data_IF_391238568912
#
_entry.id   IF_391238568912
#
_cell.length_a   1.000
_cell.length_b   1.000
_cell.length_c   1.000
_cell.angle_alpha   90.00
_cell.angle_beta   90.00
_cell.angle_gamma   90.00
#
_symmetry.space_group_name_H-M   'P 1'
#
loop_
_entity.id
_entity.type
_entity.pdbx_description
1 polymer ?
#
# COMPACT_ATOMS: atom_id res chain seq x y z
N UNK A 1 -16.59 17.80 15.01
CA UNK A 1 -15.19 16.80 15.52
C UNK A 1 -15.55 15.52 15.13
N UNK A 2 -14.56 15.16 14.22
CA UNK A 2 -14.61 13.84 13.87
C UNK A 2 -14.33 12.81 15.33
N UNK A 3 -14.98 11.84 15.64
CA UNK A 3 -14.83 10.71 16.72
C UNK A 3 -13.85 10.01 16.53
N UNK A 4 -13.03 11.02 16.95
CA UNK A 4 -11.39 9.30 17.14
C UNK A 4 -11.52 8.36 18.17
N UNK A 5 -12.67 8.15 18.37
CA UNK A 5 -13.12 8.02 20.38
C UNK A 5 -13.30 6.14 20.33
N UNK A 6 -12.62 5.53 19.38
CA UNK A 6 -12.19 4.47 19.89
C UNK A 6 -11.39 3.89 18.83
N UNK A 7 -9.59 4.00 18.84
CA UNK A 7 -8.95 2.60 18.38
C UNK A 7 -8.85 1.83 19.77
N UNK A 8 -9.07 1.93 21.03
CA UNK A 8 -9.40 1.15 21.87
C UNK A 8 -9.69 1.87 23.47
N UNK A 9 -10.95 2.81 23.14
CA UNK A 9 -11.16 3.43 24.31
C UNK A 9 -11.45 2.68 25.11
N UNK A 10 -9.94 3.26 26.28
CA UNK A 10 -9.73 3.07 27.41
C UNK A 10 -9.47 2.09 28.57
N UNK A 11 -9.40 0.91 27.29
CA UNK A 11 -9.28 -0.47 28.28
C UNK A 11 -8.45 -0.95 27.40
N UNK A 12 -6.94 -1.83 27.93
CA UNK A 12 -6.08 -3.25 27.74
C UNK A 12 -7.33 -4.16 28.22
N UNK A 13 -8.87 -4.11 27.49
CA UNK A 13 -9.20 -5.30 27.81
C UNK A 13 -8.29 -6.41 28.46
N UNK A 14 -8.64 -6.72 29.49
CA UNK A 14 -7.95 -8.01 30.57
C UNK A 14 -7.79 -8.55 29.41
N UNK A 15 -8.07 -8.95 28.32
CA UNK A 15 -7.29 -9.89 26.80
C UNK A 15 -6.88 -8.94 26.39
N UNK A 16 -5.82 -9.57 25.78
CA UNK A 16 -4.75 -9.38 24.63
C UNK A 16 -5.52 -9.74 23.44
N UNK A 17 -5.23 -9.16 22.39
CA UNK A 17 -5.66 -9.72 20.99
C UNK A 17 -5.33 -11.18 20.69
N UNK A 18 -6.11 -11.99 19.80
CA UNK A 18 -5.71 -13.18 19.53
C UNK A 18 -4.66 -13.02 18.01
N UNK A 19 -4.01 -14.10 17.93
CA UNK A 19 -2.94 -13.98 16.85
C UNK A 19 -3.76 -13.39 15.64
N UNK A 20 -5.11 -14.00 15.03
CA UNK A 20 -6.07 -13.16 14.07
C UNK A 20 -6.65 -12.42 14.32
N UNK A 21 -6.72 -11.51 14.92
CA UNK A 21 -6.97 -10.02 15.15
C UNK A 21 -5.89 -9.06 15.29
N UNK A 22 -4.82 -9.57 15.56
CA UNK A 22 -3.63 -8.71 15.37
C UNK A 22 -3.31 -9.06 13.66
N UNK A 23 -2.99 -10.01 13.64
CA UNK A 23 -3.03 -9.97 11.82
C UNK A 23 -4.31 -9.19 10.88
N UNK A 24 -5.13 -8.88 11.53
CA UNK A 24 -6.69 -8.16 10.90
C UNK A 24 -5.97 -6.86 11.15
N UNK A 25 -5.76 -6.26 12.26
CA UNK A 25 -5.24 -4.99 12.96
C UNK A 25 -3.93 -4.36 11.80
N UNK A 26 -3.64 -5.32 12.23
CA UNK A 26 -2.06 -4.86 10.68
C UNK A 26 -2.60 -4.48 9.28
N UNK A 27 -3.51 -5.43 8.63
CA UNK A 27 -3.88 -5.26 6.95
C UNK A 27 -4.87 -3.77 7.29
N UNK A 28 -5.73 -3.53 8.23
CA UNK A 28 -6.13 -2.18 8.25
C UNK A 28 -4.60 -1.36 8.52
N UNK A 29 -4.08 -1.28 9.37
CA UNK A 29 -2.91 -0.20 9.19
C UNK A 29 -2.16 0.12 7.47
N UNK A 30 -1.94 -1.48 7.23
CA UNK A 30 -1.36 -1.23 5.54
C UNK A 30 -2.58 -0.64 4.84
N UNK A 31 -3.80 -0.67 5.03
CA UNK A 31 -4.32 0.29 4.40
C UNK A 31 -4.77 1.59 4.60
N UNK A 32 -4.64 2.15 5.75
CA UNK A 32 -4.90 3.60 6.57
C UNK A 32 -3.33 4.56 6.00
N UNK A 33 -2.41 3.56 5.94
CA UNK A 33 -1.14 4.30 4.90
C UNK A 33 -1.21 4.28 3.63
N UNK A 34 -1.71 3.54 2.87
CA UNK A 34 -2.14 4.11 1.64
C UNK A 34 -2.98 5.34 1.48
N UNK A 35 -4.10 4.99 2.32
CA UNK A 35 -5.37 6.15 2.83
C UNK A 35 -4.45 7.27 3.50
N UNK A 36 -3.70 7.33 4.16
CA UNK A 36 -2.96 8.62 4.37
C UNK A 36 -2.09 9.12 2.98
N UNK A 37 -1.42 8.44 2.38
CA UNK A 37 -0.89 8.56 1.57
C UNK A 37 -1.38 9.58 0.19
N UNK A 38 -2.70 8.83 0.09
CA UNK A 38 -3.87 9.69 -0.87
C UNK A 38 -4.05 11.02 -0.53
N UNK A 39 -4.51 10.69 0.61
CA UNK A 39 -5.13 12.58 1.41
C UNK A 39 -4.54 13.47 0.87
N UNK A 40 -2.57 12.92 1.55
CA UNK A 40 -1.57 14.10 1.67
C UNK A 40 -1.26 14.24 0.15
N UNK A 41 -1.49 13.60 -1.11
CA UNK A 41 -0.98 13.80 -2.27
C UNK A 41 -2.07 14.59 -2.96
N UNK A 42 -3.62 14.37 -2.84
CA UNK A 42 -4.25 14.74 -3.53
C UNK A 42 -4.92 15.97 -3.24
N UNK A 43 -4.40 16.59 -1.46
CA UNK A 43 -4.41 17.92 -0.97
C UNK A 43 -3.26 18.89 -1.68
N UNK A 44 -2.03 17.81 -1.84
CA UNK A 44 -1.20 19.03 -2.46
C UNK A 44 -1.67 19.23 -4.10
N UNK A 45 -2.15 18.09 -4.68
CA UNK A 45 -2.21 18.43 -6.03
C UNK A 45 -3.52 19.31 -5.92
N UNK A 46 -3.92 19.90 -5.03
CA UNK A 46 -5.31 20.92 -4.77
C UNK A 46 -4.85 22.35 -4.47
N UNK A 47 -3.50 22.47 -4.36
CA UNK A 47 -3.18 24.07 -3.30
C UNK A 47 -1.97 24.41 -4.40
N UNK A 48 -1.33 25.39 -4.57
CA UNK A 48 -0.52 25.87 -5.24
C UNK A 48 0.00 26.88 -3.90
N UNK A 49 0.29 26.70 -2.71
CA UNK A 49 1.03 26.90 -1.58
C UNK A 49 2.44 26.32 -1.08
N UNK A 50 3.07 26.89 -1.81
CA UNK A 50 4.64 25.93 -2.10
C UNK A 50 5.08 25.72 -1.03
N UNK A 51 5.00 25.80 0.59
CA UNK A 51 5.54 24.99 1.52
C UNK A 51 3.87 24.23 1.80
N UNK A 52 2.70 24.38 1.65
CA UNK A 52 2.18 22.82 2.02
C UNK A 52 2.35 21.77 1.07
N UNK A 53 2.71 22.50 -0.53
CA UNK A 53 3.26 21.31 -1.52
C UNK A 53 4.24 19.87 -0.77
N UNK A 54 5.22 21.18 -0.29
CA UNK A 54 6.44 20.33 0.28
C UNK A 54 6.19 19.13 1.12
N UNK A 55 5.93 19.75 2.15
CA UNK A 55 5.46 19.31 3.32
C UNK A 55 4.66 17.87 3.06
N UNK A 56 3.75 18.21 2.61
CA UNK A 56 2.41 17.14 2.15
C UNK A 56 3.26 15.94 1.47
N UNK A 57 3.74 15.93 0.53
CA UNK A 57 4.30 15.33 -0.73
C UNK A 57 5.82 14.54 0.36
N UNK A 58 6.56 14.90 1.57
CA UNK A 58 7.34 14.41 2.37
C UNK A 58 6.78 13.38 3.04
N UNK A 59 6.00 13.87 4.01
CA UNK A 59 4.61 13.02 4.50
C UNK A 59 4.45 11.94 3.76
N UNK A 60 3.43 12.29 2.57
CA UNK A 60 3.19 11.14 1.40
C UNK A 60 4.53 9.84 1.45
N UNK A 61 5.44 10.29 0.49
CA UNK A 61 6.16 9.41 0.91
C UNK A 61 6.51 8.96 2.12
N UNK A 62 7.13 9.51 3.40
CA UNK A 62 7.18 8.03 4.76
C UNK A 62 6.26 7.46 4.65
N UNK A 63 4.79 7.13 4.63
CA UNK A 63 3.65 6.79 4.16
C UNK A 63 3.78 5.35 3.77
N UNK A 64 4.34 5.52 2.64
CA UNK A 64 4.94 4.32 2.08
C UNK A 64 5.90 3.50 2.34
N UNK A 65 6.83 4.52 3.62
CA UNK A 65 7.70 3.63 3.98
C UNK A 65 7.01 2.67 5.22
N UNK A 66 6.14 3.28 6.21
CA UNK A 66 5.42 2.53 6.93
C UNK A 66 4.66 1.27 6.49
N UNK A 67 3.77 2.10 5.33
CA UNK A 67 2.80 0.67 4.56
C UNK A 67 3.86 -0.61 4.45
N UNK A 68 5.69 -0.16 3.34
CA UNK A 68 6.91 -1.43 3.27
C UNK A 68 6.64 -2.49 4.77
N UNK A 69 7.03 -1.42 5.71
CA UNK A 69 7.14 -2.07 7.04
C UNK A 69 6.35 -3.16 7.84
N UNK A 70 4.94 -2.22 7.60
CA UNK A 70 3.36 -3.14 8.14
C UNK A 70 4.10 -4.35 7.22
N UNK A 71 3.85 -4.42 5.84
CA UNK A 71 3.59 -5.50 5.14
C UNK A 71 5.05 -6.29 5.22
N UNK A 72 6.13 -6.09 5.40
CA UNK A 72 7.20 -6.75 5.91
C UNK A 72 6.73 -7.43 7.23
N UNK A 73 6.02 -6.69 8.06
CA UNK A 73 5.58 -7.27 9.49
C UNK A 73 4.38 -8.49 9.22
N UNK A 74 3.43 -8.62 8.29
CA UNK A 74 2.58 -9.54 8.07
C UNK A 74 2.84 -10.53 7.76
N UNK A 75 4.04 -10.28 6.51
CA UNK A 75 4.81 -11.35 5.90
C UNK A 75 5.57 -12.63 7.45
N UNK A 76 5.75 -11.58 8.08
CA UNK A 76 6.02 -12.70 9.60
C UNK A 76 5.27 -13.45 10.33
N UNK A 77 4.17 -12.84 10.05
CA UNK A 77 2.73 -12.77 11.29
C UNK A 77 1.80 -14.01 10.39
N UNK A 78 1.96 -13.83 8.86
CA UNK A 78 1.24 -14.60 8.05
C UNK A 78 1.75 -15.19 7.09
N UNK A 79 2.70 -16.49 7.38
CA UNK A 79 3.52 -16.76 6.26
C UNK A 79 2.86 -17.49 5.19
N UNK A 80 1.66 -18.07 5.61
CA UNK A 80 0.46 -18.27 4.23
C UNK A 80 -0.23 -17.42 3.62
N UNK A 81 -0.10 -16.31 3.69
CA UNK A 81 -0.31 -15.19 3.51
C UNK A 81 0.26 -14.81 2.26
N UNK A 82 1.81 -14.80 2.85
CA UNK A 82 3.09 -14.46 1.74
C UNK A 82 3.51 -15.24 0.61
N UNK A 83 3.04 -16.45 0.73
CA UNK A 83 3.04 -17.02 -0.40
C UNK A 83 2.18 -17.00 -1.61
N UNK A 84 0.46 -16.10 -1.15
CA UNK A 84 -0.11 -15.97 -2.05
C UNK A 84 0.36 -14.56 -2.82
N UNK A 85 0.91 -13.90 -1.97
CA UNK A 85 1.64 -12.36 -2.48
C UNK A 85 2.66 -12.76 -3.25
N UNK A 86 3.55 -13.69 -2.97
CA UNK A 86 4.39 -14.10 -4.09
C UNK A 86 3.81 -14.71 -5.31
N UNK A 87 2.72 -15.74 -5.07
CA UNK A 87 1.89 -16.09 -6.07
C UNK A 87 1.09 -14.75 -7.35
N UNK A 88 0.70 -13.90 -6.44
CA UNK A 88 -0.02 -12.70 -7.07
C UNK A 88 1.02 -11.38 -7.67
N UNK A 89 2.24 -12.02 -7.52
CA UNK A 89 3.38 -11.01 -8.03
C UNK A 89 4.05 -11.70 -9.28
N UNK A 90 3.93 -13.07 -9.54
CA UNK A 90 4.46 -13.91 -10.20
C UNK A 90 3.41 -13.55 -11.30
N UNK A 91 2.60 -13.54 -11.31
CA UNK A 91 1.18 -13.96 -12.34
C UNK A 91 1.02 -11.98 -12.89
N UNK A 92 1.62 -11.11 -12.16
CA UNK A 92 1.48 -10.25 -12.59
C UNK A 92 2.78 -9.77 -13.56
N UNK A 93 4.31 -10.70 -13.01
CA UNK A 93 5.21 -10.72 -13.98
C UNK A 93 5.20 -11.02 -15.42
N UNK A 94 4.17 -12.46 -15.41
CA UNK A 94 4.20 -12.97 -16.77
C UNK A 94 3.21 -12.33 -17.29
N UNK A 95 2.26 -11.39 -17.29
CA UNK A 95 1.43 -10.36 -17.49
C UNK A 95 2.00 -9.89 -18.93
N UNK A 96 3.37 -8.78 -17.68
CA UNK A 96 4.01 -8.02 -18.23
C UNK A 96 4.92 -8.59 -19.14
N UNK A 97 5.61 -9.65 -19.00
CA UNK A 97 6.46 -10.12 -19.97
C UNK A 97 5.70 -10.78 -21.44
N UNK A 98 4.65 -10.96 -21.42
CA UNK A 98 3.34 -10.79 -22.13
C UNK A 98 2.96 -9.97 -23.22
N UNK A 99 2.63 -8.99 -22.35
CA UNK A 99 2.70 -7.46 -22.90
C UNK A 99 3.80 -6.68 -23.40
N UNK A 100 5.16 -6.91 -23.32
CA UNK A 100 6.49 -6.91 -23.76
C UNK A 100 6.51 -7.09 -25.21
N UNK A 101 5.99 -8.66 -25.40
CA UNK A 101 6.41 -9.27 -26.70
C UNK A 101 5.56 -9.14 -27.30
N UNK A 102 4.17 -8.22 -27.21
CA UNK A 102 3.45 -8.31 -28.04
C UNK A 102 3.78 -6.47 -28.91
N UNK A 103 4.25 -6.02 -27.78
CA UNK A 103 4.38 -4.88 -27.97
C UNK A 103 5.62 -4.62 -29.15
N UNK A 104 6.39 -5.22 -28.96
CA UNK A 104 7.99 -5.96 -29.34
C UNK A 104 7.72 -5.94 -31.36
N UNK A 105 6.55 -7.20 -31.29
CA UNK A 105 6.05 -7.57 -32.35
C UNK A 105 5.34 -6.74 -33.42
N UNK A 106 4.31 -5.65 -32.91
CA UNK A 106 3.70 -4.49 -33.12
C UNK A 106 4.64 -3.59 -34.10
N UNK A 107 5.84 -3.35 -33.67
CA UNK A 107 6.73 -2.28 -33.85
C UNK A 107 7.56 -2.76 -35.03
N UNK A 108 8.08 -3.85 -34.85
CA UNK A 108 8.38 -5.22 -36.47
C UNK A 108 7.44 -4.81 -37.55
N UNK A 109 5.98 -5.07 -37.27
CA UNK A 109 5.44 -5.14 -38.39
C UNK A 109 5.16 -3.71 -39.03
N UNK A 110 5.56 -2.67 -38.27
CA UNK A 110 5.19 -1.21 -38.80
C UNK A 110 6.53 -0.95 -39.45
N UNK A 111 7.52 -1.13 -39.50
CA UNK A 111 8.73 -0.78 -40.10
C UNK A 111 8.81 -1.91 -41.80
N UNK A 112 8.14 -2.98 -41.51
CA UNK A 112 8.31 -3.84 -43.07
C UNK A 112 6.90 -3.11 -43.53
N UNK A 113 6.37 -2.27 -44.29
CA UNK A 113 5.69 -1.25 -45.34
C UNK A 113 6.10 -0.45 -45.43
#
# INVERSE_FOLDING_TARGET
MQDFNSPFSGVAHGKRLTHGELVRAIRFLVASEYEATQMYMQLAESTDHTLTIQVLKEIANEEIVHAGELLRLLYELAPEEAKLYAQGAKEVEEKIARNRLTNTSTVEQRHST
#
